data_IF_088373036206
#
_entry.id   IF_088373036206
#
_cell.length_a   1.000
_cell.length_b   1.000
_cell.length_c   1.000
_cell.angle_alpha   90.00
_cell.angle_beta   90.00
_cell.angle_gamma   90.00
#
_symmetry.space_group_name_H-M   'P 1'
#
loop_
_entity.id
_entity.type
_entity.pdbx_description
1 polymer ?
#
# COMPACT_ATOMS: atom_id res chain seq x y z
N UNK A 1 -19.97 5.25 -48.68
CA UNK A 1 -20.94 4.49 -47.43
C UNK A 1 -21.82 2.89 -48.24
N UNK A 2 -21.13 1.88 -47.58
CA UNK A 2 -21.84 1.05 -48.71
C UNK A 2 -20.62 -0.35 -48.74
N UNK A 3 -20.65 -1.13 -47.64
CA UNK A 3 -21.44 -2.60 -47.52
C UNK A 3 -21.50 -3.25 -47.00
N UNK A 4 -21.82 -3.91 -45.83
CA UNK A 4 -21.45 -4.53 -44.05
C UNK A 4 -21.24 -6.36 -44.86
N UNK A 5 -21.00 -7.44 -44.73
CA UNK A 5 -21.11 -8.40 -43.95
C UNK A 5 -20.07 -9.01 -43.11
N UNK A 6 -20.66 -9.41 -41.83
CA UNK A 6 -20.82 -10.65 -41.21
C UNK A 6 -20.38 -12.19 -42.25
N UNK A 7 -19.87 -13.08 -41.58
CA UNK A 7 -20.09 -14.17 -40.92
C UNK A 7 -19.23 -15.47 -41.08
N UNK A 8 -19.69 -16.29 -39.91
CA UNK A 8 -19.17 -18.07 -39.58
C UNK A 8 -18.03 -18.65 -39.55
N UNK A 9 -17.23 -19.04 -38.66
CA UNK A 9 -17.82 -20.28 -38.17
C UNK A 9 -17.14 -21.44 -38.98
N UNK A 10 -15.90 -21.71 -38.38
CA UNK A 10 -15.57 -23.83 -37.63
C UNK A 10 -15.45 -23.76 -39.16
N UNK A 11 -13.88 -24.73 -39.10
CA UNK A 11 -14.11 -26.10 -39.25
C UNK A 11 -12.41 -26.37 -39.12
N UNK A 12 -12.30 -27.80 -38.26
CA UNK A 12 -10.99 -28.58 -38.60
C UNK A 12 -9.95 -28.55 -37.72
N UNK A 13 -9.82 -29.56 -36.91
CA UNK A 13 -8.76 -29.89 -35.78
C UNK A 13 -8.10 -30.92 -37.14
N UNK A 14 -6.38 -30.84 -36.83
CA UNK A 14 -5.39 -32.11 -36.92
C UNK A 14 -4.25 -31.63 -36.71
N UNK A 15 -3.50 -31.53 -35.59
CA UNK A 15 -2.59 -32.60 -35.21
C UNK A 15 -1.16 -32.59 -35.67
N UNK A 16 -0.26 -32.33 -35.28
CA UNK A 16 0.88 -33.18 -34.64
C UNK A 16 2.43 -32.26 -34.19
N UNK A 17 2.37 -33.23 -32.96
CA UNK A 17 3.69 -33.12 -32.03
C UNK A 17 4.88 -32.70 -32.55
N UNK A 18 5.46 -31.81 -31.73
CA UNK A 18 6.80 -31.61 -31.38
C UNK A 18 7.26 -30.90 -29.97
N UNK A 19 7.17 -32.32 -29.37
CA UNK A 19 7.86 -32.58 -27.75
C UNK A 19 9.44 -32.26 -28.00
N UNK A 20 9.57 -30.83 -26.66
CA UNK A 20 10.69 -30.82 -26.38
C UNK A 20 10.31 -30.27 -24.85
N UNK A 21 10.60 -30.81 -23.56
CA UNK A 21 10.88 -30.51 -22.56
C UNK A 21 11.91 -29.93 -21.89
N UNK A 22 12.45 -28.61 -22.22
CA UNK A 22 12.96 -27.77 -21.65
C UNK A 22 12.03 -27.81 -20.44
N UNK A 23 12.80 -28.39 -19.44
CA UNK A 23 12.29 -28.27 -17.68
C UNK A 23 13.35 -26.89 -16.99
N UNK A 24 13.10 -25.54 -17.80
CA UNK A 24 13.37 -24.42 -17.12
C UNK A 24 12.80 -24.21 -15.65
N UNK A 25 13.33 -24.58 -14.86
CA UNK A 25 13.18 -24.16 -13.68
C UNK A 25 13.36 -22.49 -13.70
N UNK A 26 12.32 -21.95 -13.89
CA UNK A 26 11.77 -20.64 -13.60
C UNK A 26 11.69 -20.61 -12.00
N UNK A 27 12.65 -20.30 -11.69
CA UNK A 27 13.14 -19.54 -10.14
C UNK A 27 12.01 -19.07 -9.66
N UNK A 28 10.93 -19.21 -8.94
CA UNK A 28 10.06 -18.87 -8.08
C UNK A 28 10.71 -17.63 -7.82
N UNK A 29 11.21 -16.39 -7.36
CA UNK A 29 11.64 -15.38 -7.45
C UNK A 29 9.96 -15.13 -6.30
N UNK A 30 10.31 -15.14 -5.04
CA UNK A 30 10.05 -14.84 -4.02
C UNK A 30 9.67 -13.65 -3.79
N UNK A 31 8.34 -13.42 -4.74
CA UNK A 31 7.76 -12.34 -4.97
C UNK A 31 7.53 -12.16 -2.80
N UNK A 32 8.33 -11.33 -2.56
CA UNK A 32 7.55 -10.57 -1.23
C UNK A 32 7.34 -9.37 -2.34
N UNK A 33 5.85 -9.54 -2.07
CA UNK A 33 5.16 -8.50 -2.65
C UNK A 33 5.17 -7.43 -1.45
N UNK A 34 6.24 -6.64 -1.28
CA UNK A 34 6.44 -5.65 -0.76
C UNK A 34 5.52 -4.39 -0.95
N UNK A 35 4.26 -5.04 -0.62
CA UNK A 35 2.79 -4.44 -1.14
C UNK A 35 3.23 -3.17 -0.32
N UNK A 36 3.56 -1.92 -1.00
CA UNK A 36 3.87 -0.56 -0.41
C UNK A 36 3.05 0.01 0.88
N UNK A 37 2.58 -0.55 1.99
CA UNK A 37 1.82 0.20 2.88
C UNK A 37 1.45 1.12 3.43
N UNK A 38 0.10 1.55 3.21
CA UNK A 38 -0.23 2.91 3.47
C UNK A 38 -1.24 2.73 4.17
N UNK A 39 -1.08 3.98 4.36
CA UNK A 39 -2.09 4.76 6.28
C UNK A 39 -2.53 5.99 5.79
N UNK A 40 -3.35 5.97 5.76
CA UNK A 40 -4.43 7.22 5.79
C UNK A 40 -5.00 7.55 6.82
N UNK A 41 -4.83 8.74 7.53
CA UNK A 41 -5.31 9.49 8.67
C UNK A 41 -5.91 10.49 8.47
N UNK A 42 -7.43 10.60 8.85
CA UNK A 42 -8.31 11.49 8.54
C UNK A 42 -8.95 12.29 9.61
N UNK A 43 -8.78 11.87 11.13
CA UNK A 43 -9.30 12.17 12.26
C UNK A 43 -8.22 12.14 13.28
N UNK A 44 -8.26 12.77 14.27
CA UNK A 44 -7.47 12.76 15.72
C UNK A 44 -7.74 11.25 16.31
N UNK A 45 -8.70 10.24 16.36
CA UNK A 45 -9.04 8.55 16.52
C UNK A 45 -7.72 7.97 15.75
N UNK A 46 -7.75 8.15 14.73
CA UNK A 46 -7.17 7.57 13.69
C UNK A 46 -5.79 7.65 13.83
N UNK A 47 -5.00 8.98 14.29
CA UNK A 47 -3.69 9.57 14.81
C UNK A 47 -3.47 8.38 16.30
N UNK A 48 -4.46 8.69 17.24
CA UNK A 48 -3.99 8.35 17.99
C UNK A 48 -3.80 6.71 18.04
N UNK A 49 -5.20 5.97 17.27
CA UNK A 49 -4.38 4.54 16.72
C UNK A 49 -3.10 4.48 15.99
N UNK A 50 -2.79 4.99 15.17
CA UNK A 50 -1.71 5.26 14.57
C UNK A 50 -0.12 5.01 15.31
N UNK A 51 -0.34 6.01 16.40
CA UNK A 51 0.62 6.91 17.31
C UNK A 51 1.02 5.57 18.36
N UNK A 52 -0.50 4.28 18.68
CA UNK A 52 -0.76 3.42 19.72
C UNK A 52 0.10 2.55 19.14
N UNK A 53 -0.31 1.79 17.58
CA UNK A 53 0.48 0.83 16.70
C UNK A 53 2.42 1.04 16.68
N UNK A 54 2.41 1.80 16.63
CA UNK A 54 4.01 2.44 16.76
C UNK A 54 4.85 2.56 17.67
N UNK A 55 5.19 0.86 18.36
CA UNK A 55 5.33 0.91 19.75
C UNK A 55 6.63 -0.44 19.31
N UNK A 56 6.42 -1.16 18.19
CA UNK A 56 7.44 -1.79 17.81
C UNK A 56 8.15 -1.68 16.29
N UNK A 57 9.40 -1.85 16.19
CA UNK A 57 10.40 -1.10 15.14
C UNK A 57 9.81 -1.81 13.81
N UNK A 58 9.16 -3.03 13.73
CA UNK A 58 8.47 -3.70 12.66
C UNK A 58 7.59 -2.93 12.11
N UNK A 59 6.85 -2.28 13.05
CA UNK A 59 5.15 -2.19 12.42
C UNK A 59 5.16 -0.84 11.49
N UNK A 60 6.46 0.57 11.98
CA UNK A 60 6.44 0.80 10.99
C UNK A 60 7.08 1.29 9.90
N UNK A 61 7.87 -0.21 9.52
CA UNK A 61 8.82 -0.43 9.08
C UNK A 61 8.73 -0.39 6.73
N UNK A 62 8.71 0.97 6.47
CA UNK A 62 7.75 0.67 5.21
C UNK A 62 6.78 1.10 4.91
N UNK A 63 6.30 1.46 6.10
CA UNK A 63 4.80 2.32 5.73
C UNK A 63 4.87 3.87 5.33
N UNK A 64 4.21 3.93 4.48
CA UNK A 64 3.67 5.20 4.15
C UNK A 64 2.42 5.69 4.78
N UNK A 65 2.45 7.12 5.42
CA UNK A 65 1.54 7.59 6.31
C UNK A 65 1.33 9.05 5.41
N UNK A 66 0.00 9.16 5.27
CA UNK A 66 -0.95 10.79 4.82
C UNK A 66 -1.88 11.06 5.54
N UNK A 67 -2.12 11.93 5.22
CA UNK A 67 -3.06 13.09 6.12
C UNK A 67 -4.00 13.12 5.04
N UNK A 68 -5.26 12.82 5.28
CA UNK A 68 -6.93 12.79 4.36
C UNK A 68 -7.10 14.80 4.93
N UNK A 69 -6.97 15.59 6.15
CA UNK A 69 -7.26 16.42 6.42
C UNK A 69 -6.23 16.82 7.90
N UNK A 70 -6.57 18.33 8.00
CA UNK A 70 -6.30 18.93 9.10
C UNK A 70 -6.52 18.07 10.20
N UNK A 71 -5.69 17.65 11.17
CA UNK A 71 -5.92 17.28 12.41
C UNK A 71 -5.80 18.37 13.76
N UNK A 72 -6.34 18.32 14.85
CA UNK A 72 -6.43 19.24 16.26
C UNK A 72 -5.95 18.24 16.70
N UNK A 73 -4.97 18.14 17.70
CA UNK A 73 -4.77 17.15 18.61
C UNK A 73 -5.74 17.97 19.83
N UNK A 74 -6.16 17.18 21.07
CA UNK A 74 -7.18 17.70 22.14
C UNK A 74 -6.16 17.03 23.25
N UNK A 75 -6.33 17.90 24.37
CA UNK A 75 -5.39 17.19 25.61
C UNK A 75 -4.01 16.63 25.51
N UNK A 76 -4.06 15.66 26.16
CA UNK A 76 -3.06 14.87 25.98
C UNK A 76 -2.78 13.63 25.15
N UNK A 77 -1.91 13.27 24.26
CA UNK A 77 -2.08 12.60 23.16
C UNK A 77 -0.75 11.51 24.03
N UNK A 78 -0.97 11.05 23.30
CA UNK A 78 0.36 9.45 23.52
C UNK A 78 1.61 9.73 22.12
N UNK A 79 2.45 9.81 22.54
CA UNK A 79 3.58 10.21 21.34
C UNK A 79 4.06 8.60 20.66
N UNK A 80 4.43 9.13 19.49
CA UNK A 80 4.57 7.96 18.50
C UNK A 80 6.18 8.29 19.75
N UNK A 81 6.46 6.88 19.51
CA UNK A 81 7.65 6.48 20.24
C UNK A 81 9.02 6.12 18.96
N UNK A 82 8.42 5.33 18.23
CA UNK A 82 9.69 4.68 17.01
C UNK A 82 8.92 4.84 15.44
N UNK A 83 9.63 5.47 15.06
CA UNK A 83 8.64 5.70 13.25
C UNK A 83 9.65 5.38 12.07
N UNK A 84 9.85 4.69 11.23
CA UNK A 84 10.28 4.04 10.26
C UNK A 84 9.90 4.02 9.04
N UNK A 85 9.03 5.12 9.01
CA UNK A 85 8.29 5.06 7.34
C UNK A 85 8.40 6.40 6.72
N UNK A 86 7.67 6.63 6.04
CA UNK A 86 7.73 8.10 4.86
C UNK A 86 6.34 8.94 6.12
N UNK A 87 6.48 9.52 6.47
CA UNK A 87 5.30 10.78 7.42
C UNK A 87 4.93 11.90 5.85
N UNK A 88 3.62 12.03 5.08
CA UNK A 88 3.19 13.11 3.93
C UNK A 88 1.95 13.77 4.80
N UNK A 89 2.43 14.60 5.18
CA UNK A 89 1.33 16.09 4.92
C UNK A 89 0.07 16.11 4.75
N UNK A 90 0.45 16.17 2.85
CA UNK A 90 -0.54 15.98 2.11
C UNK A 90 -0.91 17.72 1.83
N UNK A 91 -0.44 18.52 2.37
CA UNK A 91 -0.94 19.82 2.41
C UNK A 91 -1.78 19.85 3.72
N UNK A 92 -1.88 19.05 4.62
CA UNK A 92 -2.43 19.39 5.64
C UNK A 92 -1.38 19.29 6.83
N UNK A 93 -2.29 20.20 8.14
CA UNK A 93 -1.44 19.99 9.39
C UNK A 93 -1.70 19.06 10.92
N UNK A 94 -0.96 18.85 11.42
CA UNK A 94 -1.32 18.35 13.11
C UNK A 94 -1.34 19.61 13.79
N UNK A 95 -2.29 20.37 14.08
CA UNK A 95 -1.90 21.88 15.35
C UNK A 95 -2.31 21.49 16.86
N UNK A 96 -2.00 21.75 17.50
CA UNK A 96 -2.24 21.91 19.09
C UNK A 96 -1.31 20.60 19.47
N UNK A 97 -0.42 20.35 19.08
CA UNK A 97 0.91 19.95 20.06
C UNK A 97 1.44 20.45 20.96
N UNK A 98 1.13 19.75 22.21
CA UNK A 98 1.83 19.72 23.18
C UNK A 98 2.83 19.05 23.44
N UNK A 99 4.45 19.52 23.72
CA UNK A 99 5.58 18.92 24.35
C UNK A 99 5.91 19.12 25.27
N UNK A 100 5.83 18.27 26.31
CA UNK A 100 6.14 18.80 27.88
C UNK A 100 6.91 17.70 28.26
N UNK A 101 7.46 16.70 27.53
CA UNK A 101 8.95 15.90 27.92
C UNK A 101 9.66 15.66 26.73
N UNK A 102 11.39 15.33 27.14
CA UNK A 102 12.28 15.41 26.41
C UNK A 102 12.45 14.33 26.23
N UNK A 103 12.57 13.63 25.22
CA UNK A 103 12.61 12.41 24.30
C UNK A 103 13.63 11.59 24.55
#
# INVERSE_FOLDING_TARGET
MKITKKIISVFAAAALAVTVPTQTFAVTSSQTSSSKRTLTITDEAGFAEFAKACRIDSYSEGLYVTLGSDITLSGEFTPISIFGGTFDGNGHTISAVNITANG
#
